data_IF_584120740461
#
_entry.id   IF_584120740461
#
_cell.length_a   1.000
_cell.length_b   1.000
_cell.length_c   1.000
_cell.angle_alpha   90.00
_cell.angle_beta   90.00
_cell.angle_gamma   90.00
#
_symmetry.space_group_name_H-M   'P 1'
#
loop_
_entity.id
_entity.type
_entity.pdbx_description
1 polymer ?
#
# COMPACT_ATOMS: atom_id res chain seq x y z
N UNK A 1 8.76 -12.62 8.99
CA UNK A 1 8.98 -11.78 7.83
C UNK A 1 10.40 -11.75 7.14
N UNK A 2 10.43 -11.90 6.17
CA UNK A 2 11.43 -11.99 5.07
C UNK A 2 11.54 -10.04 5.22
N UNK A 3 12.92 -10.00 6.02
CA UNK A 3 13.06 -8.31 5.81
C UNK A 3 12.80 -7.36 4.46
N UNK A 4 13.78 -8.59 3.15
CA UNK A 4 13.95 -7.52 2.28
C UNK A 4 12.22 -7.90 1.40
N UNK A 5 11.53 -8.57 1.75
CA UNK A 5 10.76 -8.40 0.90
C UNK A 5 9.66 -7.76 1.89
N UNK A 6 9.65 -7.47 3.30
CA UNK A 6 8.82 -6.21 3.47
C UNK A 6 9.29 -4.98 3.55
N UNK A 7 10.59 -4.26 3.09
CA UNK A 7 11.20 -3.80 2.37
C UNK A 7 10.89 -3.30 1.22
N UNK A 8 10.11 -4.41 0.23
CA UNK A 8 9.67 -4.04 -0.79
C UNK A 8 8.37 -3.75 -0.83
N UNK A 9 6.82 -4.08 -0.18
CA UNK A 9 6.52 -4.06 0.42
C UNK A 9 5.99 -2.05 0.69
N UNK A 10 7.06 -2.00 1.17
CA UNK A 10 7.31 -0.48 1.82
C UNK A 10 7.55 0.28 1.09
N UNK A 11 8.56 0.08 0.32
CA UNK A 11 8.69 0.98 -0.94
C UNK A 11 7.72 0.73 -1.98
N UNK A 12 6.87 0.06 -2.22
CA UNK A 12 6.07 -0.22 -3.39
C UNK A 12 4.93 0.75 -2.94
N UNK A 13 4.28 1.06 -1.38
CA UNK A 13 3.59 1.32 -0.80
C UNK A 13 3.75 3.03 -0.64
N UNK A 14 5.20 3.51 -0.31
CA UNK A 14 5.89 4.57 -0.55
C UNK A 14 5.84 5.41 -1.60
N UNK A 15 6.18 4.72 -3.26
CA UNK A 15 6.28 4.94 -3.87
C UNK A 15 4.50 5.37 -5.01
N UNK A 16 3.29 4.67 -4.22
CA UNK A 16 2.34 4.81 -4.60
C UNK A 16 1.73 5.91 -4.06
N UNK A 17 2.28 6.21 -2.94
CA UNK A 17 1.45 7.55 -2.26
C UNK A 17 1.89 8.65 -2.80
N UNK A 18 3.17 8.58 -3.11
CA UNK A 18 4.12 9.56 -4.12
C UNK A 18 3.05 9.86 -5.45
N UNK A 19 2.75 9.13 -6.03
CA UNK A 19 2.04 8.93 -7.10
C UNK A 19 0.86 9.85 -6.62
N UNK A 20 0.14 9.46 -5.82
CA UNK A 20 -1.61 9.84 -5.58
C UNK A 20 -1.66 11.05 -5.16
N UNK A 21 -0.35 11.55 -4.57
CA UNK A 21 0.05 12.74 -3.60
C UNK A 21 -0.43 14.00 -4.42
N UNK A 22 -0.87 14.86 -3.57
CA UNK A 22 -0.88 16.27 -4.07
C UNK A 22 0.79 16.74 -3.96
N UNK A 23 0.46 17.94 -5.20
CA UNK A 23 2.47 18.45 -5.05
C UNK A 23 1.97 19.24 -3.26
N UNK A 24 3.36 19.34 -2.54
CA UNK A 24 3.99 19.78 -1.67
C UNK A 24 2.60 19.23 0.08
N UNK A 25 2.21 17.94 -0.61
CA UNK A 25 1.86 17.73 1.00
C UNK A 25 2.43 16.33 1.36
N UNK A 26 2.29 16.38 2.80
CA UNK A 26 3.06 15.31 3.33
C UNK A 26 2.37 14.12 3.21
N UNK A 27 3.58 12.72 3.25
CA UNK A 27 3.19 11.71 3.46
C UNK A 27 3.67 11.11 4.57
N UNK A 28 3.18 10.62 5.43
CA UNK A 28 3.08 9.85 6.74
C UNK A 28 2.97 8.52 7.21
N UNK A 29 4.05 8.15 7.83
CA UNK A 29 3.92 6.79 7.93
C UNK A 29 3.96 6.47 9.54
N UNK A 30 3.50 5.69 9.61
CA UNK A 30 3.15 4.97 11.23
C UNK A 30 3.05 3.81 11.59
N UNK A 31 3.58 3.23 12.27
CA UNK A 31 4.04 1.50 12.23
C UNK A 31 3.76 1.52 14.07
N UNK A 32 2.90 0.67 14.52
CA UNK A 32 2.68 0.00 15.91
C UNK A 32 3.00 -1.85 16.03
N UNK A 33 3.18 -1.95 16.73
CA UNK A 33 3.33 -3.44 16.61
C UNK A 33 2.63 -3.48 18.15
N UNK A 34 1.33 -5.16 18.12
CA UNK A 34 1.26 -5.49 19.39
C UNK A 34 2.18 -6.73 19.60
N UNK A 35 1.57 -7.58 20.44
CA UNK A 35 2.55 -9.01 20.36
C UNK A 35 2.29 -10.11 19.48
N UNK A 36 1.43 -9.70 18.69
CA UNK A 36 1.06 -10.56 17.57
C UNK A 36 1.34 -10.02 16.25
N UNK A 37 1.47 -8.29 15.91
CA UNK A 37 1.01 -7.96 14.91
C UNK A 37 2.11 -6.97 14.63
N UNK A 38 1.96 -6.66 13.37
CA UNK A 38 2.94 -5.40 13.24
C UNK A 38 2.25 -4.64 12.21
N UNK A 39 1.41 -3.61 12.79
CA UNK A 39 0.67 -2.44 11.66
C UNK A 39 1.43 -1.27 11.11
N UNK A 40 1.59 -1.09 10.02
CA UNK A 40 2.08 -0.20 9.30
C UNK A 40 1.03 0.41 8.39
N UNK A 41 0.74 2.14 8.59
CA UNK A 41 -0.43 2.72 7.90
C UNK A 41 0.83 3.97 7.10
N UNK A 42 -0.05 3.54 5.89
CA UNK A 42 0.94 5.19 5.00
C UNK A 42 -0.77 6.04 4.74
N UNK A 43 -0.32 7.29 4.79
CA UNK A 43 -1.43 8.28 4.62
C UNK A 43 -0.84 9.23 3.74
N UNK A 44 -1.17 9.29 2.37
CA UNK A 44 -1.10 10.74 1.73
C UNK A 44 -2.22 11.51 1.43
N UNK A 45 -2.46 13.14 1.01
CA UNK A 45 -3.35 13.92 0.76
C UNK A 45 -3.14 13.36 -0.67
N UNK A 46 -3.84 13.31 -1.93
CA UNK A 46 -4.61 13.13 -3.07
C UNK A 46 -6.08 12.80 -3.26
N UNK A 47 -6.03 12.70 -4.50
CA UNK A 47 -7.55 12.69 -5.32
C UNK A 47 -8.33 11.79 -4.42
N UNK A 48 -9.53 11.68 -3.82
CA UNK A 48 -10.37 11.07 -3.38
C UNK A 48 -10.41 9.29 -4.51
N UNK A 49 -10.02 8.20 -3.98
CA UNK A 49 -10.12 6.85 -5.10
C UNK A 49 -11.83 6.52 -5.23
N UNK A 50 -12.93 6.31 -5.87
CA UNK A 50 -13.49 6.02 -5.97
C UNK A 50 -14.03 5.03 -4.74
N UNK A 51 -14.94 4.19 -4.40
CA UNK A 51 -14.98 2.57 -4.07
C UNK A 51 -14.48 1.90 -4.81
N UNK A 52 -15.31 1.89 -6.04
CA UNK A 52 -15.26 1.48 -7.08
C UNK A 52 -13.59 0.72 -7.63
N UNK A 53 -12.82 1.62 -7.52
CA UNK A 53 -11.51 2.10 -7.69
C UNK A 53 -10.93 1.22 -7.03
N UNK A 54 -11.45 1.56 -5.09
CA UNK A 54 -10.16 1.07 -4.05
C UNK A 54 -10.72 -0.35 -4.06
N UNK A 55 -11.73 -1.08 -4.96
CA UNK A 55 -12.02 -2.59 -4.85
C UNK A 55 -10.88 -3.37 -6.06
N UNK A 56 -10.06 -2.91 -7.18
CA UNK A 56 -9.36 -2.83 -7.94
C UNK A 56 -8.23 -2.61 -7.74
N UNK A 57 -7.30 -1.49 -6.59
CA UNK A 57 -6.49 -0.74 -6.50
C UNK A 57 -5.31 -1.98 -6.95
N UNK A 58 -5.69 -3.25 -6.19
CA UNK A 58 -4.35 -4.04 -5.66
C UNK A 58 -4.48 -5.15 -7.34
N UNK A 59 -5.46 -4.87 -8.06
CA UNK A 59 -4.91 -5.71 -9.43
C UNK A 59 -4.17 -5.44 -10.46
N UNK A 60 -3.32 -6.66 -11.36
CA UNK A 60 -2.27 -6.59 -11.51
C UNK A 60 -2.91 -5.26 -12.64
N UNK A 61 -1.93 -4.52 -12.92
CA UNK A 61 -1.73 -3.08 -14.10
C UNK A 61 -3.02 -2.11 -13.75
N UNK A 62 -3.92 -2.23 -13.22
CA UNK A 62 -4.82 -1.29 -12.45
C UNK A 62 -3.81 0.06 -12.33
N UNK A 63 -4.19 0.68 -13.01
CA UNK A 63 -3.55 1.88 -12.53
C UNK A 63 -4.81 3.43 -13.08
N UNK A 64 -5.84 3.84 -12.25
CA UNK A 64 -6.38 4.48 -11.71
C UNK A 64 -6.62 5.42 -12.96
N UNK A 65 -5.76 6.68 -12.94
CA UNK A 65 -6.12 7.48 -13.77
C UNK A 65 -4.55 7.09 -14.75
N UNK A 66 -4.83 6.20 -15.53
CA UNK A 66 -3.97 5.71 -16.20
C UNK A 66 -2.97 6.75 -17.02
N UNK A 67 -2.57 7.69 -17.74
CA UNK A 67 -2.07 8.59 -17.87
C UNK A 67 -0.85 8.93 -17.41
N UNK A 68 -0.97 8.62 -15.92
CA UNK A 68 -0.11 8.67 -15.31
C UNK A 68 0.70 7.91 -14.80
N UNK A 69 0.60 6.55 -15.11
CA UNK A 69 0.85 5.55 -14.52
C UNK A 69 2.56 5.41 -15.46
N UNK A 70 2.21 5.26 -16.45
CA UNK A 70 3.70 5.26 -17.37
C UNK A 70 4.78 6.50 -17.12
N UNK A 71 4.41 7.36 -16.15
CA UNK A 71 5.63 8.13 -15.34
C UNK A 71 6.12 7.95 -14.76
N UNK A 72 5.67 7.03 -13.79
CA UNK A 72 5.97 6.44 -12.89
C UNK A 72 6.49 5.12 -12.58
N UNK A 73 6.55 4.21 -13.90
CA UNK A 73 7.05 3.02 -14.63
C UNK A 73 6.67 1.91 -13.30
N UNK A 74 5.70 0.83 -14.17
CA UNK A 74 5.41 0.03 -13.15
C UNK A 74 4.61 0.39 -11.89
N UNK A 75 3.70 1.24 -11.88
CA UNK A 75 2.84 1.73 -10.88
C UNK A 75 1.50 0.54 -10.88
N UNK A 76 1.24 0.58 -12.10
CA UNK A 76 0.10 -0.58 -11.92
C UNK A 76 0.55 -2.47 -11.70
N UNK A 77 1.84 -2.48 -11.61
CA UNK A 77 2.30 -3.97 -10.43
C UNK A 77 2.84 -3.72 -8.82
N UNK A 78 3.11 -2.15 -8.52
CA UNK A 78 3.25 -2.18 -7.24
C UNK A 78 2.49 -2.27 -6.44
N UNK A 79 1.21 -2.46 -6.38
CA UNK A 79 0.61 -2.56 -5.25
C UNK A 79 0.18 -3.93 -5.26
N UNK A 80 -0.02 -4.41 -6.76
CA UNK A 80 -0.43 -6.01 -6.56
C UNK A 80 0.52 -6.66 -6.18
N UNK A 81 1.66 -6.35 -6.11
CA UNK A 81 3.15 -6.85 -5.90
C UNK A 81 2.95 -7.08 -4.38
N UNK A 82 2.88 -5.62 -3.82
CA UNK A 82 2.80 -5.74 -1.99
C UNK A 82 1.56 -6.26 -1.81
N UNK A 83 0.48 -6.36 -2.33
CA UNK A 83 -0.71 -7.76 -1.68
C UNK A 83 -0.32 -8.91 -1.56
N UNK A 84 0.52 -9.15 -2.69
CA UNK A 84 1.12 -11.05 -2.88
C UNK A 84 2.17 -11.10 -1.77
N UNK A 85 2.97 -10.39 -1.46
CA UNK A 85 4.17 -10.50 -0.82
C UNK A 85 3.49 -10.12 0.99
N UNK A 86 2.27 -9.60 1.39
CA UNK A 86 1.87 -9.29 2.50
C UNK A 86 1.39 -10.75 2.78
N UNK A 87 0.22 -11.13 1.74
CA UNK A 87 0.16 -12.25 1.80
C UNK A 87 0.13 -13.55 2.23
N UNK A 88 1.52 -13.73 1.19
CA UNK A 88 2.17 -14.61 1.42
C UNK A 88 3.00 -14.82 3.06
N UNK A 89 2.76 -13.85 3.75
CA UNK A 89 3.50 -13.60 5.00
C UNK A 89 2.29 -13.82 6.11
N UNK A 90 1.20 -13.97 5.57
CA UNK A 90 -0.14 -14.72 6.42
C UNK A 90 -0.74 -13.11 7.10
N UNK A 91 -0.48 -12.00 6.05
CA UNK A 91 -0.78 -10.56 6.10
C UNK A 91 -2.50 -10.08 5.42
N UNK A 92 -2.77 -8.86 6.17
CA UNK A 92 -3.20 -8.19 5.34
C UNK A 92 -3.12 -6.97 4.24
N UNK A 93 -3.94 -6.37 3.64
CA UNK A 93 -3.74 -4.85 2.90
C UNK A 93 -4.87 -4.80 2.85
N UNK A 94 -4.88 -2.99 3.12
CA UNK A 94 -6.35 -2.66 2.88
C UNK A 94 -5.88 -1.07 2.30
N UNK A 95 -7.01 -0.29 1.57
CA UNK A 95 -7.24 0.81 0.85
C UNK A 95 -8.59 1.46 1.57
N UNK A 96 -8.62 2.45 1.85
CA UNK A 96 -9.61 3.45 2.12
C UNK A 96 -9.21 5.21 1.60
N UNK A 97 -9.95 5.58 1.40
CA UNK A 97 -10.10 6.71 0.45
C UNK A 97 -11.23 7.82 0.81
N UNK A 98 -10.79 8.73 1.79
CA UNK A 98 -12.01 9.92 1.89
C UNK A 98 -11.64 11.61 1.93
N UNK A 99 -12.72 12.09 1.58
CA UNK A 99 -11.67 13.59 1.95
C UNK A 99 -10.88 13.81 1.58
N UNK A 100 -10.28 13.39 0.63
CA UNK A 100 -9.14 13.97 -0.47
C UNK A 100 -8.06 13.15 0.34
N UNK A 101 -7.96 12.08 1.36
CA UNK A 101 -7.15 11.21 2.37
C UNK A 101 -6.80 10.11 1.39
N UNK A 102 -5.74 9.46 1.43
CA UNK A 102 -6.12 8.50 0.90
C UNK A 102 -4.74 7.32 2.45
N UNK A 103 -5.21 6.15 2.22
CA UNK A 103 -4.80 5.36 3.44
C UNK A 103 -4.74 4.24 3.42
N UNK A 104 -3.16 3.37 2.96
CA UNK A 104 -3.06 1.81 3.13
C UNK A 104 -3.00 1.18 4.46
N UNK A 105 -3.03 0.17 4.91
CA UNK A 105 -3.01 -0.13 5.61
C UNK A 105 -2.63 -2.01 5.61
N UNK A 106 -1.29 -1.87 6.23
CA UNK A 106 -0.49 -3.84 5.95
C UNK A 106 -0.42 -4.26 7.88
N UNK A 107 -0.69 -5.01 8.05
CA UNK A 107 -1.34 -5.93 9.32
C UNK A 107 -0.61 -6.99 8.35
N UNK A 108 0.78 -7.25 9.47
CA UNK A 108 1.45 -8.56 9.48
C UNK A 108 1.60 -9.58 10.59
N UNK A 109 1.92 -10.38 11.04
CA UNK A 109 1.87 -11.27 11.53
C UNK A 109 3.29 -11.76 12.00
N UNK A 110 3.83 -10.90 13.43
CA UNK A 110 4.96 -11.09 14.08
C UNK A 110 5.71 -12.39 14.13
N UNK A 111 4.62 -13.36 14.44
CA UNK A 111 5.37 -14.85 14.62
C UNK A 111 4.71 -15.90 13.53
N UNK A 112 5.84 -16.44 12.97
CA UNK A 112 5.35 -17.60 12.15
C UNK A 112 5.07 -18.36 12.51
N UNK A 113 3.26 -19.10 12.56
CA UNK A 113 3.51 -20.82 13.32
C UNK A 113 4.51 -21.78 12.46
N UNK A 114 5.57 -21.79 13.31
CA UNK A 114 6.21 -23.17 12.57
C UNK A 114 5.68 -24.49 13.29
N UNK A 115 5.46 -24.88 12.54
CA UNK A 115 4.43 -26.38 12.82
C UNK A 115 5.62 -27.48 12.38
#
# INVERSE_FOLDING_TARGET
>A
CDPDKLERVVDNLIRNAISYSYPNTAISLEMHTTEEYAVLTICNTGRTISPEKLDRIFEQFFRGDSSRATATGGAGLGLAIAKQITELHGGTIKADSRNEQIRFTVTLPLRQKIV
#
